data_IF_411369506114
#
_entry.id   IF_411369506114
#
_cell.length_a   1.000
_cell.length_b   1.000
_cell.length_c   1.000
_cell.angle_alpha   90.00
_cell.angle_beta   90.00
_cell.angle_gamma   90.00
#
_symmetry.space_group_name_H-M   'P 1'
#
loop_
_entity.id
_entity.type
_entity.pdbx_description
1 polymer ?
#
# COMPACT_ATOMS: atom_id res chain seq x y z
N UNK A 1 -17.10 32.03 28.10
CA UNK A 1 -15.62 32.52 27.29
C UNK A 1 -14.87 31.87 28.65
N UNK A 2 -14.09 31.18 28.42
CA UNK A 2 -13.16 30.67 29.82
C UNK A 2 -11.76 31.99 29.23
N UNK A 3 -12.25 32.44 30.75
CA UNK A 3 -10.83 33.92 31.19
C UNK A 3 -9.92 33.02 31.24
N UNK A 4 -8.73 33.79 30.28
CA UNK A 4 -7.23 33.33 29.93
C UNK A 4 -7.07 32.85 28.64
N UNK A 5 -7.35 32.61 27.88
CA UNK A 5 -7.54 32.38 26.40
C UNK A 5 -7.31 33.27 25.13
N UNK A 6 -6.45 33.38 24.39
CA UNK A 6 -6.75 34.18 23.87
C UNK A 6 -8.06 33.61 22.35
N UNK A 7 -8.58 34.32 21.95
CA UNK A 7 -9.77 34.25 20.75
C UNK A 7 -8.57 33.53 19.38
N UNK A 8 -7.43 34.00 19.10
CA UNK A 8 -7.12 33.28 17.74
C UNK A 8 -6.75 31.73 18.24
N UNK A 9 -6.43 31.90 19.65
CA UNK A 9 -5.78 30.26 19.96
C UNK A 9 -6.89 29.33 20.25
N UNK A 10 -8.30 30.12 20.62
CA UNK A 10 -9.55 29.14 20.72
C UNK A 10 -9.90 28.72 19.55
N UNK A 11 -9.87 29.67 18.27
CA UNK A 11 -10.38 28.97 16.81
C UNK A 11 -9.59 28.56 16.49
N UNK A 12 -8.03 28.37 16.74
CA UNK A 12 -6.97 27.39 16.01
C UNK A 12 -7.75 25.62 17.12
N UNK A 13 -7.33 25.91 18.31
CA UNK A 13 -7.89 24.54 18.87
C UNK A 13 -9.30 24.17 18.00
N UNK A 14 -10.33 24.94 18.28
CA UNK A 14 -11.40 24.31 17.14
C UNK A 14 -11.32 23.99 15.72
N UNK A 15 -10.57 24.27 15.03
CA UNK A 15 -9.92 23.87 13.60
C UNK A 15 -9.70 22.78 13.53
N UNK A 16 -8.21 22.64 14.65
CA UNK A 16 -7.65 21.32 14.66
C UNK A 16 -8.58 20.08 15.32
N UNK A 17 -9.27 20.23 16.19
CA UNK A 17 -10.31 19.17 17.08
C UNK A 17 -11.44 18.79 15.33
N UNK A 18 -12.06 19.82 14.71
CA UNK A 18 -12.64 19.48 13.96
C UNK A 18 -12.38 18.80 12.86
N UNK A 19 -10.67 19.19 11.91
CA UNK A 19 -9.58 18.44 11.41
C UNK A 19 -9.60 16.88 11.47
N UNK A 20 -9.21 16.96 13.33
CA UNK A 20 -9.26 15.62 14.21
C UNK A 20 -10.66 14.63 13.64
N UNK A 21 -11.50 15.04 13.33
CA UNK A 21 -12.66 15.15 13.56
C UNK A 21 -13.52 14.19 12.22
N UNK A 22 -12.79 15.05 11.48
CA UNK A 22 -12.86 14.58 10.20
C UNK A 22 -12.20 13.63 9.57
N UNK A 23 -10.70 13.37 10.14
CA UNK A 23 -10.04 12.03 9.76
C UNK A 23 -10.37 11.17 10.44
N UNK A 24 -11.22 11.10 11.58
CA UNK A 24 -11.15 10.10 12.29
C UNK A 24 -10.48 9.78 13.32
N UNK A 25 -11.02 9.49 14.78
CA UNK A 25 -10.40 9.65 16.06
C UNK A 25 -9.88 8.25 16.59
N UNK A 26 -10.07 6.94 16.17
CA UNK A 26 -9.90 5.52 16.37
C UNK A 26 -8.39 5.52 15.61
N UNK A 27 -7.47 4.79 16.13
CA UNK A 27 -6.84 3.89 14.94
C UNK A 27 -7.36 2.59 14.73
N UNK A 28 -7.13 2.54 13.50
CA UNK A 28 -7.29 1.11 12.67
C UNK A 28 -6.08 0.41 11.92
N UNK A 29 -6.14 -0.59 13.09
CA UNK A 29 -4.87 -1.38 12.52
C UNK A 29 -5.03 -2.06 11.25
N UNK A 30 -4.64 -2.46 11.06
CA UNK A 30 -3.81 -3.75 9.58
C UNK A 30 -4.68 -4.99 10.28
N UNK A 31 -5.36 -5.57 9.46
CA UNK A 31 -6.03 -6.51 9.69
C UNK A 31 -5.01 -7.94 9.25
N UNK A 32 -4.36 -8.19 10.16
CA UNK A 32 -3.64 -9.45 10.50
C UNK A 32 -4.35 -10.84 10.37
N UNK A 33 -3.86 -11.61 9.73
CA UNK A 33 -4.34 -13.22 9.97
C UNK A 33 -3.70 -13.69 11.05
N UNK A 34 -4.21 -14.59 11.67
CA UNK A 34 -3.35 -15.26 13.21
C UNK A 34 -2.99 -16.67 12.35
N UNK A 35 -3.52 -17.28 11.18
CA UNK A 35 -3.90 -18.81 10.52
C UNK A 35 -2.97 -19.28 9.69
N UNK A 36 -2.31 -17.93 9.17
CA UNK A 36 -1.68 -18.06 7.43
C UNK A 36 -1.14 -16.36 7.22
N UNK A 37 -0.26 -16.67 6.66
CA UNK A 37 0.10 -14.95 6.04
C UNK A 37 -1.00 -14.43 5.82
N UNK A 38 -0.47 -12.95 6.31
CA UNK A 38 -1.40 -11.84 6.32
C UNK A 38 -0.96 -11.19 4.24
N UNK A 39 -1.60 -10.72 3.70
CA UNK A 39 -1.52 -11.17 2.59
C UNK A 39 -2.05 -9.38 2.24
N UNK A 40 -0.85 -8.55 2.15
CA UNK A 40 -1.36 -6.98 1.53
C UNK A 40 -0.82 -6.66 0.26
N UNK A 41 -2.12 -6.06 -0.54
CA UNK A 41 -2.09 -5.62 -1.78
C UNK A 41 -1.91 -4.60 -2.32
N UNK A 42 -1.02 -4.01 -2.78
CA UNK A 42 -0.62 -2.43 -3.01
C UNK A 42 -1.10 -2.27 -4.13
N UNK A 43 -2.10 -1.16 -4.34
CA UNK A 43 -2.66 -0.86 -5.23
C UNK A 43 -2.19 0.67 -4.83
N UNK A 44 -2.46 1.39 -6.68
CA UNK A 44 -2.32 3.05 -7.04
C UNK A 44 -1.39 3.21 -8.35
N UNK A 45 -1.81 4.72 -8.57
CA UNK A 45 -0.99 5.26 -9.66
C UNK A 45 0.32 5.50 -10.08
N UNK A 46 1.04 5.26 -11.10
CA UNK A 46 2.27 5.52 -11.23
C UNK A 46 2.61 6.72 -10.57
N UNK A 47 3.92 6.64 -9.80
CA UNK A 47 4.74 8.04 -9.30
C UNK A 47 3.95 8.19 -8.03
N UNK A 48 2.82 7.64 -7.02
CA UNK A 48 2.14 7.51 -6.28
C UNK A 48 3.15 6.72 -5.15
N UNK A 49 4.30 5.99 -5.53
CA UNK A 49 5.18 5.94 -4.32
C UNK A 49 4.86 4.24 -3.80
N UNK A 50 4.03 3.95 -4.83
CA UNK A 50 3.89 2.07 -4.35
C UNK A 50 5.19 1.14 -3.76
N UNK A 51 6.25 1.19 -4.19
CA UNK A 51 7.64 0.59 -4.15
C UNK A 51 8.13 0.73 -2.91
N UNK A 52 8.24 2.18 -3.03
CA UNK A 52 8.95 2.88 -1.77
C UNK A 52 7.96 2.31 -0.27
N UNK A 53 6.55 2.95 -0.13
CA UNK A 53 5.56 2.39 0.54
C UNK A 53 5.73 1.00 0.69
N UNK A 54 5.58 -0.11 -0.28
CA UNK A 54 6.14 -1.52 0.01
C UNK A 54 7.54 -2.12 0.94
N UNK A 55 8.36 -1.00 0.29
CA UNK A 55 9.66 -1.57 1.44
C UNK A 55 9.21 -1.17 2.75
N UNK A 56 8.79 -0.08 3.08
CA UNK A 56 9.13 0.85 4.28
C UNK A 56 7.67 0.09 5.12
N UNK A 57 6.57 -0.42 4.52
CA UNK A 57 5.90 -1.35 5.35
C UNK A 57 6.37 -2.73 5.89
N UNK A 58 7.35 -3.15 4.93
CA UNK A 58 7.88 -4.49 5.17
C UNK A 58 8.61 -4.36 6.62
N UNK A 59 9.40 -3.05 6.29
CA UNK A 59 10.13 -2.82 7.83
C UNK A 59 9.49 -2.56 9.01
N UNK A 60 8.52 -1.92 8.65
CA UNK A 60 6.93 -1.15 9.87
C UNK A 60 7.00 -3.10 10.58
N UNK A 61 6.52 -3.92 9.92
CA UNK A 61 5.88 -5.50 10.15
C UNK A 61 6.96 -6.16 10.45
N UNK A 62 8.70 -5.99 10.42
CA UNK A 62 9.65 -6.61 10.79
C UNK A 62 9.98 -6.64 12.10
N UNK A 63 9.99 -4.87 12.21
CA UNK A 63 9.85 -4.13 13.26
C UNK A 63 9.06 -4.81 14.67
N UNK A 64 8.19 -5.28 14.10
CA UNK A 64 7.16 -6.48 14.97
C UNK A 64 6.90 -7.72 14.64
N UNK A 65 8.30 -8.42 14.28
CA UNK A 65 8.57 -9.27 14.45
C UNK A 65 8.59 -10.41 13.21
N UNK A 66 7.85 -9.60 12.32
CA UNK A 66 7.04 -10.63 11.43
C UNK A 66 8.14 -10.64 10.28
N UNK A 67 8.04 -12.23 10.08
CA UNK A 67 9.20 -12.06 8.94
C UNK A 67 7.89 -12.09 7.67
N UNK A 68 8.63 -11.24 6.71
CA UNK A 68 7.96 -10.50 5.87
C UNK A 68 8.76 -10.95 4.20
N UNK A 69 7.53 -11.30 2.98
CA UNK A 69 7.80 -11.06 1.84
C UNK A 69 7.74 -10.22 1.18
N UNK A 70 8.95 -9.16 0.30
CA UNK A 70 7.88 -8.75 -0.65
C UNK A 70 7.78 -9.22 -2.01
N UNK A 71 6.73 -8.86 -2.82
CA UNK A 71 6.78 -9.81 -4.19
C UNK A 71 6.60 -8.67 -4.98
N UNK A 72 7.58 -8.80 -5.85
CA UNK A 72 7.21 -7.58 -7.14
C UNK A 72 6.84 -8.14 -8.33
N UNK A 73 5.78 -7.60 -8.67
CA UNK A 73 4.58 -8.24 -9.54
C UNK A 73 4.38 -6.79 -10.58
N UNK A 74 5.29 -5.92 -10.40
CA UNK A 74 5.50 -4.78 -11.40
C UNK A 74 6.36 -5.51 -12.79
N UNK A 75 5.97 -6.05 -13.22
CA UNK A 75 6.73 -6.65 -14.52
C UNK A 75 6.90 -5.92 -15.54
N UNK A 76 5.94 -4.74 -15.60
CA UNK A 76 6.07 -4.00 -16.71
C UNK A 76 7.85 -2.71 -16.93
N UNK A 77 8.28 -3.08 -15.30
CA UNK A 77 9.04 -1.83 -15.08
C UNK A 77 10.10 -2.95 -14.71
N UNK A 78 11.19 -3.48 -15.56
CA UNK A 78 12.49 -3.66 -15.01
C UNK A 78 13.03 -3.26 -13.56
N UNK A 79 12.91 -1.56 -13.73
CA UNK A 79 13.45 -0.67 -12.72
C UNK A 79 12.98 -0.58 -11.61
N UNK A 80 11.50 -0.94 -11.76
CA UNK A 80 10.91 -0.97 -10.22
C UNK A 80 11.00 -2.65 -9.54
N UNK A 81 11.40 -3.87 -9.81
CA UNK A 81 11.96 -5.08 -9.37
C UNK A 81 12.90 -4.59 -9.20
N UNK A 82 13.70 -3.88 -9.86
CA UNK A 82 14.75 -3.75 -9.23
C UNK A 82 15.50 -2.81 -7.75
N UNK A 83 14.16 -1.95 -8.09
CA UNK A 83 14.18 -0.80 -6.93
C UNK A 83 13.57 -1.42 -5.59
N UNK A 84 12.78 -2.58 -5.94
CA UNK A 84 11.90 -3.20 -4.71
C UNK A 84 13.23 -4.44 -4.43
N UNK A 85 13.85 -4.59 -4.97
CA UNK A 85 15.19 -5.55 -4.31
C UNK A 85 16.14 -4.58 -4.00
N UNK A 86 16.75 -3.64 -4.26
CA UNK A 86 17.61 -2.64 -3.28
C UNK A 86 16.86 -1.88 -1.87
N UNK A 87 15.27 -2.30 -1.75
CA UNK A 87 14.93 -1.70 -0.67
C UNK A 87 14.61 -3.15 0.23
N UNK A 88 15.01 -4.31 -0.41
CA UNK A 88 14.51 -5.49 -0.04
C UNK A 88 15.78 -5.39 0.87
N UNK A 89 17.66 -5.39 0.51
CA UNK A 89 18.66 -5.40 0.84
C UNK A 89 18.97 -4.33 1.71
N UNK A 90 18.33 -3.23 1.59
CA UNK A 90 18.50 -2.28 2.42
C UNK A 90 17.70 -2.38 3.98
N UNK A 91 16.57 -2.71 3.99
CA UNK A 91 15.80 -3.60 5.28
C UNK A 91 16.12 -4.86 5.42
N UNK A 92 16.94 -5.32 4.97
CA UNK A 92 17.24 -6.70 4.89
C UNK A 92 15.55 -7.87 5.50
N UNK A 93 15.01 -7.45 3.98
CA UNK A 93 13.92 -8.29 3.71
C UNK A 93 13.91 -9.20 2.51
N UNK A 94 13.33 -10.70 2.61
CA UNK A 94 13.30 -10.91 0.91
C UNK A 94 12.23 -10.59 -0.02
N UNK A 95 13.16 -10.50 -1.19
CA UNK A 95 11.91 -10.20 -2.50
C UNK A 95 11.89 -11.46 -3.36
N UNK A 96 10.54 -11.83 -3.50
CA UNK A 96 10.16 -12.54 -4.39
C UNK A 96 10.16 -12.05 -6.18
N UNK A 97 10.39 -12.60 -7.03
CA UNK A 97 10.30 -11.83 -8.43
C UNK A 97 10.25 -12.76 -9.17
N UNK A 98 9.94 -12.91 -10.43
CA UNK A 98 9.75 -13.90 -11.61
C UNK A 98 11.14 -13.71 -11.91
N UNK A 99 11.50 -15.16 -12.17
CA UNK A 99 13.01 -15.55 -13.11
C UNK A 99 12.87 -15.71 -14.34
N UNK A 100 11.67 -15.79 -14.77
CA UNK A 100 10.80 -15.93 -16.36
C UNK A 100 10.66 -14.71 -16.84
N UNK A 101 11.14 -14.61 -17.91
CA UNK A 101 10.08 -13.46 -18.92
C UNK A 101 9.00 -13.64 -19.20
N UNK A 102 7.53 -12.69 -19.65
CA UNK A 102 6.77 -12.51 -20.01
C UNK A 102 5.67 -13.60 -18.89
N UNK A 103 6.01 -13.78 -17.67
CA UNK A 103 4.80 -14.19 -16.95
C UNK A 103 4.30 -13.53 -16.29
N UNK A 104 3.17 -13.44 -15.99
CA UNK A 104 1.98 -12.77 -15.80
C UNK A 104 1.60 -12.13 -14.18
N UNK A 105 1.30 -11.44 -13.99
CA UNK A 105 1.58 -10.92 -12.29
C UNK A 105 0.45 -11.35 -11.53
N UNK A 106 -0.88 -12.23 -11.77
CA UNK A 106 -1.09 -13.42 -11.16
C UNK A 106 -0.68 -14.61 -10.94
N UNK A 107 0.32 -14.99 -11.81
CA UNK A 107 1.08 -16.31 -11.95
C UNK A 107 2.32 -15.88 -10.65
N UNK A 108 3.11 -15.13 -10.96
CA UNK A 108 4.03 -14.62 -9.85
C UNK A 108 3.53 -14.31 -8.61
N UNK A 109 2.26 -13.78 -8.43
CA UNK A 109 1.85 -13.69 -7.13
C UNK A 109 1.33 -15.63 -6.54
N UNK A 110 0.55 -16.01 -7.20
CA UNK A 110 0.53 -17.65 -6.96
C UNK A 110 1.66 -18.10 -6.45
N UNK A 111 2.95 -18.22 -7.42
CA UNK A 111 4.11 -18.76 -6.69
C UNK A 111 4.83 -17.80 -5.15
N UNK A 112 4.30 -16.86 -5.27
CA UNK A 112 4.91 -16.18 -4.25
C UNK A 112 4.12 -16.43 -3.14
N UNK A 113 2.99 -16.56 -3.00
CA UNK A 113 2.12 -17.71 -2.00
C UNK A 113 2.42 -18.93 -1.36
N UNK A 114 2.24 -19.64 -2.50
CA UNK A 114 3.29 -20.67 -2.36
C UNK A 114 4.52 -20.95 -1.56
N UNK A 115 5.56 -19.84 -1.97
CA UNK A 115 6.51 -19.92 -1.90
C UNK A 115 6.69 -19.27 0.14
N UNK A 116 6.07 -18.45 0.20
CA UNK A 116 5.87 -17.89 1.30
C UNK A 116 4.60 -18.95 2.32
N UNK A 117 4.42 -19.61 2.04
CA UNK A 117 4.03 -20.60 2.91
C UNK A 117 5.02 -21.96 3.24
N UNK A 118 5.69 -22.22 1.95
CA UNK A 118 6.68 -23.23 1.98
C UNK A 118 7.85 -22.64 3.41
N UNK A 119 8.11 -21.48 2.97
CA UNK A 119 9.28 -20.75 4.39
C UNK A 119 8.56 -20.02 5.30
N UNK A 120 7.01 -20.37 5.73
CA UNK A 120 6.51 -20.00 7.24
C UNK A 120 7.17 -18.37 7.39
N UNK A 121 6.56 -17.52 6.18
CA UNK A 121 6.52 -16.14 6.37
C UNK A 121 4.98 -15.99 6.68
N UNK A 122 5.13 -14.40 8.00
CA UNK A 122 3.69 -14.26 8.18
C UNK A 122 3.08 -12.94 7.39
N UNK A 123 4.26 -12.69 6.90
CA UNK A 123 3.13 -11.31 5.75
C UNK A 123 3.69 -11.30 4.52
N UNK A 124 2.75 -11.49 3.73
CA UNK A 124 3.37 -11.15 2.00
C UNK A 124 2.85 -9.55 1.54
N UNK A 125 3.89 -8.84 0.85
CA UNK A 125 3.31 -7.48 0.48
C UNK A 125 3.40 -7.47 -0.71
N UNK A 126 2.63 -7.26 -1.55
CA UNK A 126 2.62 -7.61 -3.49
C UNK A 126 2.81 -6.11 -3.92
N UNK A 127 3.77 -5.49 -4.25
CA UNK A 127 4.09 -4.68 -5.47
C UNK A 127 3.46 -4.29 -6.61
N UNK A 128 2.30 -4.10 -6.98
CA UNK A 128 2.00 -4.10 -8.27
C UNK A 128 2.07 -2.77 -8.80
N UNK A 129 2.02 -2.80 -10.50
CA UNK A 129 2.47 -2.05 -11.69
C UNK A 129 1.29 -1.12 -11.33
N UNK A 130 1.91 0.51 -11.46
CA UNK A 130 0.75 1.54 -11.51
C UNK A 130 1.40 2.11 -13.19
N UNK A 131 -0.34 2.90 -13.67
CA UNK A 131 -0.42 3.26 -15.04
C UNK A 131 -0.24 4.72 -14.30
N UNK A 132 -0.38 5.70 -15.59
CA UNK A 132 -0.26 7.53 -15.45
C UNK A 132 -1.98 7.50 -15.26
N UNK A 133 -2.77 6.47 -15.51
CA UNK A 133 -4.48 6.95 -15.64
C UNK A 133 -4.99 5.52 -15.03
N UNK A 134 -6.30 5.32 -14.17
CA UNK A 134 -7.06 4.59 -14.53
C UNK A 134 -7.39 4.38 -15.36
N UNK A 135 -7.44 2.88 -16.10
CA UNK A 135 -7.82 2.20 -17.38
C UNK A 135 -9.06 1.16 -16.88
N UNK A 136 -9.30 0.45 -17.98
CA UNK A 136 -10.14 -0.99 -17.36
C UNK A 136 -9.06 -2.11 -17.36
N UNK A 137 -8.13 -2.10 -18.14
CA UNK A 137 -6.96 -3.48 -18.18
C UNK A 137 -6.44 -2.90 -17.12
N UNK A 138 -5.86 -1.97 -16.32
CA UNK A 138 -5.31 -2.27 -15.04
C UNK A 138 -6.25 -2.64 -13.99
N UNK A 139 -7.27 -1.70 -13.98
CA UNK A 139 -8.16 -2.37 -12.99
C UNK A 139 -8.88 -3.98 -13.30
N UNK A 140 -9.01 -4.22 -14.39
CA UNK A 140 -8.60 -5.97 -14.79
C UNK A 140 -7.75 -7.00 -13.81
N UNK A 141 -6.40 -6.50 -14.00
CA UNK A 141 -5.40 -6.65 -14.19
C UNK A 141 -5.21 -6.81 -11.93
N UNK A 142 -5.59 -6.22 -11.81
CA UNK A 142 -5.67 -5.72 -10.07
C UNK A 142 -6.68 -6.61 -9.39
N UNK A 143 -8.23 -6.60 -10.26
CA UNK A 143 -8.98 -7.91 -9.74
C UNK A 143 -8.30 -9.26 -10.01
N UNK A 144 -7.55 -9.44 -10.99
CA UNK A 144 -7.34 -10.72 -11.17
C UNK A 144 -5.79 -11.25 -10.02
N UNK A 145 -5.15 -10.16 -9.51
CA UNK A 145 -4.30 -10.34 -8.55
C UNK A 145 -4.83 -10.29 -7.33
N UNK A 146 -5.91 -9.80 -7.17
CA UNK A 146 -7.02 -9.91 -5.75
C UNK A 146 -7.42 -11.39 -5.73
N UNK A 147 -8.36 -11.72 -6.64
CA UNK A 147 -8.91 -13.29 -6.65
C UNK A 147 -7.75 -14.10 -6.11
N UNK A 148 -6.85 -14.06 -6.83
CA UNK A 148 -5.49 -15.38 -6.65
C UNK A 148 -5.29 -15.03 -5.44
N UNK A 149 -4.83 -13.84 -4.90
CA UNK A 149 -4.06 -13.70 -3.31
C UNK A 149 -5.20 -13.17 -2.37
N UNK A 150 -6.36 -13.40 -2.76
CA UNK A 150 -7.16 -13.41 -1.63
C UNK A 150 -6.57 -12.42 -0.05
N UNK A 151 -6.49 -11.54 -0.59
CA UNK A 151 -5.77 -10.12 0.21
C UNK A 151 -6.73 -10.26 1.72
N UNK A 152 -5.84 -9.99 2.86
CA UNK A 152 -6.67 -9.52 3.81
C UNK A 152 -6.67 -7.55 4.03
N UNK A 153 -5.61 -7.17 3.14
CA UNK A 153 -5.53 -5.80 3.22
C UNK A 153 -5.60 -5.62 1.50
N UNK A 154 -6.57 -4.59 0.74
CA UNK A 154 -6.24 -3.84 -0.30
C UNK A 154 -5.99 -2.62 -0.06
N UNK A 155 -4.06 -1.62 0.34
CA UNK A 155 -3.67 -0.16 0.30
C UNK A 155 -3.56 0.20 -1.03
N UNK A 156 -3.99 1.27 -1.10
CA UNK A 156 -4.37 2.46 -1.93
C UNK A 156 -3.26 3.26 -1.46
N UNK A 157 -2.02 3.66 -2.13
CA UNK A 157 -0.80 4.46 -1.90
C UNK A 157 -1.55 5.53 -2.98
N UNK A 158 -1.55 6.80 -2.17
CA UNK A 158 -1.87 8.21 -2.97
C UNK A 158 -1.03 9.32 -2.67
N UNK A 159 -0.67 9.96 -4.05
CA UNK A 159 0.43 11.11 -3.19
C UNK A 159 -0.62 12.23 -2.66
N UNK A 160 -0.37 12.86 -1.51
CA UNK A 160 -0.90 13.46 -1.06
C UNK A 160 -0.94 14.78 -1.80
N UNK A 161 0.05 15.28 -2.90
CA UNK A 161 0.28 16.23 -3.59
C UNK A 161 -0.91 16.31 -4.85
N UNK A 162 -1.73 15.58 -5.13
CA UNK A 162 -2.89 15.28 -5.77
C UNK A 162 -4.39 15.97 -6.23
N UNK A 163 -4.13 16.54 -4.24
CA UNK A 163 -5.20 17.52 -3.66
C UNK A 163 -6.11 16.74 -4.20
N UNK A 164 -7.71 17.29 -4.53
CA UNK A 164 -8.95 17.28 -4.24
C UNK A 164 -9.00 15.86 -5.51
N UNK A 165 -8.39 15.32 -6.78
CA UNK A 165 -8.06 14.18 -7.26
C UNK A 165 -8.21 12.99 -6.61
N UNK A 166 -7.33 13.05 -5.28
CA UNK A 166 -7.71 11.94 -4.52
C UNK A 166 -8.68 11.20 -3.82
N UNK A 167 -9.41 12.07 -4.11
CA UNK A 167 -11.08 11.34 -3.63
C UNK A 167 -12.13 10.50 -4.89
N UNK A 168 -11.71 11.23 -6.19
CA UNK A 168 -12.10 10.47 -6.93
C UNK A 168 -11.30 9.18 -7.58
N UNK A 169 -10.12 9.47 -7.10
CA UNK A 169 -9.05 8.44 -7.28
C UNK A 169 -9.45 7.19 -6.53
N UNK A 170 -9.67 7.68 -5.28
CA UNK A 170 -9.81 6.46 -4.47
C UNK A 170 -11.67 5.63 -4.21
N UNK A 171 -12.03 6.45 -4.60
CA UNK A 171 -13.48 6.27 -4.88
C UNK A 171 -13.72 5.08 -6.24
N UNK A 172 -12.91 5.01 -7.27
CA UNK A 172 -12.77 4.33 -8.44
C UNK A 172 -12.04 3.02 -8.42
N UNK A 173 -11.16 3.31 -6.99
CA UNK A 173 -10.57 2.06 -7.23
C UNK A 173 -11.08 1.57 -5.45
N UNK A 174 -12.42 2.09 -4.76
CA UNK A 174 -13.06 1.22 -4.05
C UNK A 174 -13.83 0.38 -5.17
N UNK A 175 -14.46 1.28 -5.60
CA UNK A 175 -16.13 0.68 -6.12
C UNK A 175 -15.21 -0.44 -6.92
N UNK A 176 -14.13 -0.84 -7.65
CA UNK A 176 -13.64 -1.37 -8.89
C UNK A 176 -12.83 -3.02 -8.06
N UNK A 177 -11.94 -2.64 -7.42
CA UNK A 177 -10.99 -3.64 -6.29
C UNK A 177 -11.40 -3.31 -5.13
N UNK A 178 -12.33 -2.64 -4.64
CA UNK A 178 -12.59 -2.80 -3.14
C UNK A 178 -11.19 -2.68 -2.14
N UNK A 179 -10.96 -1.61 -1.82
CA UNK A 179 -9.96 -1.01 -0.83
C UNK A 179 -10.38 -1.29 0.55
N UNK A 180 -9.57 -1.35 1.17
CA UNK A 180 -9.34 -1.45 2.85
C UNK A 180 -8.69 -0.51 3.47
N UNK A 181 -7.92 0.13 2.89
CA UNK A 181 -7.42 1.32 3.57
C UNK A 181 -6.31 2.54 2.59
N UNK A 182 -5.57 3.30 3.15
CA UNK A 182 -4.82 4.48 1.98
C UNK A 182 -3.66 4.45 2.71
N UNK A 183 -2.43 4.43 2.36
CA UNK A 183 -0.95 5.36 2.45
C UNK A 183 -0.76 6.16 1.78
N UNK A 184 -1.04 7.63 2.55
CA UNK A 184 -0.78 9.18 2.11
C UNK A 184 0.34 9.12 1.54
N UNK A 185 1.30 9.36 0.17
CA UNK A 185 2.49 9.87 0.16
C UNK A 185 3.00 11.23 0.24
N UNK A 186 4.46 11.40 0.08
CA UNK A 186 4.76 12.82 -0.53
C UNK A 186 4.13 13.99 0.29
N UNK A 187 3.84 13.85 1.96
CA UNK A 187 3.50 14.79 3.00
C UNK A 187 4.00 15.56 3.01
N UNK A 188 5.81 15.31 3.05
CA UNK A 188 7.22 16.21 2.97
C UNK A 188 7.09 17.44 1.98
N UNK A 189 6.30 17.59 1.16
CA UNK A 189 6.04 17.91 -0.28
C UNK A 189 5.53 19.65 0.23
N UNK A 190 6.05 20.53 -0.44
CA UNK A 190 5.32 21.81 -0.27
C UNK A 190 4.76 22.11 -1.72
N UNK A 191 3.21 22.18 -1.51
CA UNK A 191 1.82 22.28 -2.57
C UNK A 191 2.06 24.19 -3.06
#
# INVERSE_FOLDING_TARGET
VVRGVNPGQKFIEVVNKELINIMGNENSPLNENQNSPTVILMAGLQGAGKTTATGKLGLYLKEKEKKVLLVAADIYRPAAVEQLKTLGSQYDLEVFSAKEKNRKPEEITEEALNYASENNFNSIIIDTAGRLQIDDSMMAEMVRIKEVSNPDEVLLVVDSMIGQEAADLTKSFHEKVGISGAILTKLDGDS
#
